data_IF_975817635584
#
_entry.id   IF_975817635584
#
_cell.length_a   1.000
_cell.length_b   1.000
_cell.length_c   1.000
_cell.angle_alpha   90.00
_cell.angle_beta   90.00
_cell.angle_gamma   90.00
#
_symmetry.space_group_name_H-M   'P 1'
#
loop_
_entity.id
_entity.type
_entity.pdbx_description
1 polymer ?
#
# COMPACT_ATOMS: atom_id res chain seq x y z
N UNK A 1 49.06 -88.58 141.84
CA UNK A 1 47.67 -88.08 140.43
C UNK A 1 49.04 -88.01 139.88
N UNK A 2 49.60 -88.75 138.55
CA UNK A 2 50.43 -88.42 137.56
C UNK A 2 50.84 -89.53 136.54
N UNK A 3 50.23 -90.93 136.26
CA UNK A 3 50.15 -91.83 135.96
C UNK A 3 49.32 -92.77 135.22
N UNK A 4 47.93 -92.20 134.99
CA UNK A 4 46.91 -92.36 134.57
C UNK A 4 46.09 -91.91 133.09
N UNK A 5 47.27 -90.69 133.30
CA UNK A 5 46.72 -89.53 131.76
C UNK A 5 47.75 -90.39 130.66
N UNK A 6 49.06 -90.64 131.16
CA UNK A 6 49.77 -90.80 130.32
C UNK A 6 49.62 -92.30 129.48
N UNK A 7 48.74 -93.23 130.12
CA UNK A 7 48.76 -94.55 129.76
C UNK A 7 47.03 -94.28 128.77
N UNK A 8 46.20 -93.59 128.79
CA UNK A 8 45.32 -93.04 127.91
C UNK A 8 45.74 -92.55 127.05
N UNK A 9 46.65 -91.68 126.76
CA UNK A 9 47.68 -91.39 125.62
C UNK A 9 48.18 -92.00 124.85
N UNK A 10 49.43 -92.96 125.26
CA UNK A 10 50.02 -93.38 124.81
C UNK A 10 49.35 -94.80 123.96
N UNK A 11 48.10 -95.54 124.59
CA UNK A 11 47.54 -96.24 124.01
C UNK A 11 46.03 -95.26 122.74
N UNK A 12 46.00 -94.36 122.84
CA UNK A 12 45.91 -93.26 121.71
C UNK A 12 46.59 -93.31 120.62
N UNK A 13 48.00 -92.66 120.89
CA UNK A 13 48.85 -93.13 120.43
C UNK A 13 49.12 -94.07 119.55
N UNK A 14 48.62 -95.57 120.37
CA UNK A 14 49.15 -96.57 119.25
C UNK A 14 47.96 -97.14 118.70
N UNK A 15 46.87 -96.88 118.92
CA UNK A 15 45.42 -96.98 117.85
C UNK A 15 45.69 -95.91 116.63
N UNK A 16 46.02 -94.56 116.60
CA UNK A 16 46.63 -93.76 115.76
C UNK A 16 47.32 -94.17 114.77
N UNK A 17 48.86 -94.87 115.59
CA UNK A 17 49.35 -95.14 114.41
C UNK A 17 49.16 -96.85 114.29
N UNK A 18 48.42 -97.42 114.50
CA UNK A 18 47.86 -99.23 114.13
C UNK A 18 46.81 -98.33 112.92
N UNK A 19 46.02 -97.13 113.06
CA UNK A 19 44.58 -96.92 111.92
C UNK A 19 45.52 -95.85 110.92
N UNK A 20 46.62 -95.08 110.98
CA UNK A 20 47.46 -94.56 109.99
C UNK A 20 48.41 -96.24 109.11
N UNK A 21 49.26 -96.82 109.55
CA UNK A 21 49.56 -98.43 109.10
C UNK A 21 48.51 -98.95 108.41
N UNK A 22 47.17 -99.30 108.76
CA UNK A 22 45.98 -99.78 108.15
C UNK A 22 45.74 -99.18 107.08
N UNK A 23 45.52 -97.78 106.91
CA UNK A 23 44.88 -96.57 106.33
C UNK A 23 46.04 -96.54 105.23
N UNK A 24 47.16 -96.43 105.47
CA UNK A 24 48.19 -96.66 104.26
C UNK A 24 48.25 -97.89 103.42
N UNK A 25 48.08 -99.41 104.06
CA UNK A 25 47.82 -100.51 104.01
C UNK A 25 47.10 -100.51 102.78
N UNK A 26 45.44 -99.97 102.99
CA UNK A 26 44.66 -99.96 102.27
C UNK A 26 44.90 -98.93 101.16
N UNK A 27 45.61 -98.32 101.29
CA UNK A 27 45.97 -97.32 100.10
C UNK A 27 46.98 -97.67 99.43
N UNK A 28 48.01 -98.90 99.70
CA UNK A 28 48.61 -99.42 98.78
C UNK A 28 48.17 -100.32 98.09
N UNK A 29 47.06 -100.74 98.96
CA UNK A 29 46.59 -102.22 97.84
C UNK A 29 45.66 -101.56 96.92
N UNK A 30 44.36 -100.40 97.02
CA UNK A 30 44.25 -99.59 96.28
C UNK A 30 45.17 -99.25 94.66
N UNK A 31 46.26 -98.79 95.23
CA UNK A 31 47.41 -98.38 94.19
C UNK A 31 47.60 -99.81 93.57
N UNK A 32 47.78 -100.74 93.91
CA UNK A 32 48.47 -102.12 93.27
C UNK A 32 47.59 -102.22 92.31
N UNK A 33 45.76 -102.14 92.77
CA UNK A 33 44.47 -102.41 92.11
C UNK A 33 44.75 -101.50 90.72
N UNK A 34 45.11 -100.29 90.54
CA UNK A 34 45.44 -99.07 89.27
C UNK A 34 45.82 -99.58 88.32
N UNK A 35 47.56 -100.03 88.72
CA UNK A 35 48.33 -100.81 87.96
C UNK A 35 47.92 -101.74 87.30
N UNK A 36 46.77 -102.30 86.28
CA UNK A 36 46.98 -103.26 85.59
C UNK A 36 47.28 -102.88 84.21
N UNK A 37 48.15 -103.03 83.28
CA UNK A 37 48.52 -102.58 82.20
C UNK A 37 47.74 -103.19 80.44
N UNK A 38 46.73 -102.66 80.88
CA UNK A 38 45.33 -103.46 80.26
C UNK A 38 44.63 -102.55 79.39
N UNK A 39 44.23 -101.48 80.20
CA UNK A 39 43.03 -100.46 79.19
C UNK A 39 43.46 -99.88 78.71
N UNK A 40 44.80 -98.60 78.88
CA UNK A 40 45.31 -97.51 78.54
C UNK A 40 45.36 -97.25 76.90
N UNK A 41 45.53 -98.55 76.44
CA UNK A 41 45.98 -98.32 74.77
C UNK A 41 44.25 -98.58 74.29
N UNK A 42 43.20 -98.75 74.94
CA UNK A 42 42.41 -98.25 73.95
C UNK A 42 41.45 -96.88 74.05
N UNK A 43 41.74 -95.71 75.61
CA UNK A 43 41.47 -94.54 75.52
C UNK A 43 42.11 -93.74 74.88
N UNK A 44 43.44 -94.59 74.41
CA UNK A 44 44.76 -93.65 73.60
C UNK A 44 43.97 -92.97 72.26
N UNK A 45 43.64 -94.63 71.95
CA UNK A 45 43.09 -94.60 70.48
C UNK A 45 41.78 -93.73 70.29
N UNK A 46 40.57 -93.90 71.25
CA UNK A 46 39.31 -93.05 71.11
C UNK A 46 39.94 -91.49 71.40
N UNK A 47 41.04 -90.98 72.07
CA UNK A 47 41.25 -89.88 72.25
C UNK A 47 41.86 -89.31 71.01
N UNK A 48 42.63 -90.33 70.60
CA UNK A 48 43.47 -89.87 68.58
C UNK A 48 42.32 -89.69 67.65
N UNK A 49 41.23 -90.63 67.80
CA UNK A 49 39.62 -90.30 66.84
C UNK A 49 39.03 -89.39 67.45
N UNK A 50 39.19 -88.72 69.02
CA UNK A 50 38.53 -87.89 69.21
C UNK A 50 38.69 -86.43 68.75
N UNK A 51 40.45 -86.03 68.53
CA UNK A 51 40.80 -85.47 67.88
C UNK A 51 40.45 -85.13 66.59
N UNK A 52 40.93 -86.44 66.16
CA UNK A 52 40.27 -86.24 64.41
C UNK A 52 38.79 -85.88 63.99
N UNK A 53 38.06 -86.35 64.40
CA UNK A 53 36.37 -85.87 64.66
C UNK A 53 36.35 -84.07 64.77
N UNK A 54 37.31 -84.05 65.92
CA UNK A 54 37.40 -82.38 66.28
C UNK A 54 37.61 -81.84 65.00
N UNK A 55 38.65 -81.87 64.82
CA UNK A 55 39.49 -81.54 63.57
C UNK A 55 38.67 -81.28 62.21
N UNK A 56 37.85 -83.26 61.81
CA UNK A 56 36.82 -82.95 60.74
C UNK A 56 35.54 -81.92 60.80
N UNK A 57 34.90 -82.08 62.03
CA UNK A 57 34.17 -80.84 62.20
C UNK A 57 34.66 -79.45 61.83
N UNK A 58 35.64 -79.48 62.35
CA UNK A 58 36.08 -77.42 61.63
C UNK A 58 35.98 -77.58 60.87
N UNK A 59 37.05 -78.81 59.47
CA UNK A 59 37.14 -78.62 58.48
C UNK A 59 35.98 -78.72 57.68
N UNK A 60 34.99 -79.19 58.06
CA UNK A 60 33.47 -79.66 57.11
C UNK A 60 32.59 -77.29 57.82
N UNK A 61 32.86 -77.58 59.09
CA UNK A 61 32.41 -76.00 59.36
C UNK A 61 33.19 -74.92 58.49
N UNK A 62 34.56 -74.80 58.25
CA UNK A 62 34.92 -74.06 58.19
C UNK A 62 35.00 -74.34 56.27
N UNK A 63 34.65 -74.82 55.61
CA UNK A 63 34.42 -75.77 54.15
C UNK A 63 32.93 -75.00 53.93
N UNK A 64 31.66 -75.10 54.73
CA UNK A 64 30.60 -74.58 54.53
C UNK A 64 30.58 -73.00 55.04
N UNK A 65 31.29 -72.88 55.77
CA UNK A 65 31.99 -71.07 55.73
C UNK A 65 32.07 -70.29 54.30
N UNK A 66 33.34 -70.82 53.63
CA UNK A 66 33.81 -70.72 52.77
C UNK A 66 32.73 -70.79 52.03
N UNK A 67 32.22 -71.92 51.50
CA UNK A 67 31.39 -71.91 50.81
C UNK A 67 30.20 -70.70 50.43
N UNK A 68 29.42 -70.85 52.02
CA UNK A 68 28.61 -69.34 51.84
C UNK A 68 28.89 -67.99 51.53
N UNK A 69 30.48 -67.83 52.20
CA UNK A 69 30.69 -66.61 51.53
C UNK A 69 30.93 -66.45 49.91
N UNK A 70 31.23 -67.65 49.19
CA UNK A 70 31.22 -67.16 48.09
C UNK A 70 30.48 -67.69 47.33
N UNK A 71 29.34 -68.11 47.69
CA UNK A 71 27.86 -68.13 47.52
C UNK A 71 27.03 -66.62 47.77
N UNK A 72 27.53 -65.54 48.45
CA UNK A 72 27.72 -64.56 49.34
C UNK A 72 28.00 -63.22 48.13
N UNK A 73 29.03 -63.38 47.88
CA UNK A 73 29.82 -62.71 47.31
C UNK A 73 29.52 -62.69 45.53
N UNK A 74 29.27 -63.63 44.87
CA UNK A 74 28.49 -64.10 43.82
C UNK A 74 27.11 -63.60 43.54
N UNK A 75 26.35 -63.28 44.76
CA UNK A 75 24.95 -62.78 44.78
C UNK A 75 25.31 -61.34 45.21
N UNK A 76 25.89 -61.23 46.00
CA UNK A 76 26.94 -59.52 45.88
C UNK A 76 27.14 -58.74 44.70
N UNK A 77 27.79 -59.63 44.11
CA UNK A 77 28.09 -59.02 42.46
C UNK A 77 27.02 -59.17 41.48
N UNK A 78 26.03 -60.22 42.03
CA UNK A 78 25.01 -59.98 40.96
C UNK A 78 23.83 -58.60 41.17
N UNK A 79 23.55 -58.06 42.55
CA UNK A 79 23.18 -56.90 42.96
C UNK A 79 24.08 -55.87 42.43
N UNK A 80 25.05 -55.90 42.73
CA UNK A 80 25.61 -54.81 42.05
C UNK A 80 25.77 -54.50 40.76
N UNK A 81 25.85 -54.98 39.63
CA UNK A 81 25.41 -55.51 38.34
C UNK A 81 24.24 -54.79 37.79
N UNK A 82 23.34 -55.02 38.89
CA UNK A 82 21.49 -54.73 38.42
C UNK A 82 21.73 -53.22 38.80
N UNK A 83 22.03 -52.85 40.06
CA UNK A 83 22.07 -51.61 41.07
C UNK A 83 22.88 -50.67 39.54
N UNK A 84 24.04 -51.24 39.14
CA UNK A 84 24.70 -50.43 38.14
C UNK A 84 23.88 -49.99 37.02
N UNK A 85 23.47 -50.68 36.37
CA UNK A 85 22.21 -50.95 35.31
C UNK A 85 21.11 -49.97 35.42
N UNK A 86 20.24 -49.77 36.61
CA UNK A 86 19.59 -49.18 37.33
C UNK A 86 19.95 -47.79 37.29
N UNK A 87 21.33 -47.55 37.60
CA UNK A 87 21.90 -46.22 37.64
C UNK A 87 22.53 -45.83 36.20
N UNK A 88 23.29 -46.27 35.59
CA UNK A 88 22.90 -45.79 34.04
C UNK A 88 21.70 -45.51 33.43
N UNK A 89 20.57 -46.05 33.46
CA UNK A 89 19.60 -45.85 33.35
C UNK A 89 18.92 -44.75 33.89
N UNK A 90 18.84 -44.23 34.88
CA UNK A 90 18.31 -43.23 35.43
C UNK A 90 19.25 -41.77 35.01
N UNK A 91 20.60 -42.54 34.99
CA UNK A 91 21.50 -41.23 34.69
C UNK A 91 20.76 -40.75 33.38
N UNK A 92 20.79 -41.91 32.34
CA UNK A 92 20.34 -41.71 31.18
C UNK A 92 19.02 -40.71 30.82
N UNK A 93 18.19 -41.08 31.60
CA UNK A 93 16.63 -40.50 31.69
C UNK A 93 17.21 -38.75 32.35
N UNK A 94 17.93 -38.97 33.21
CA UNK A 94 18.22 -37.21 33.86
C UNK A 94 18.93 -36.84 32.67
N UNK A 95 19.49 -37.09 31.77
CA UNK A 95 19.86 -36.48 30.88
C UNK A 95 19.52 -36.04 29.80
N UNK A 96 17.98 -36.93 29.00
CA UNK A 96 17.57 -36.77 28.24
C UNK A 96 16.42 -35.66 28.81
N UNK A 97 16.01 -35.59 30.20
CA UNK A 97 14.79 -34.73 30.50
C UNK A 97 15.92 -33.49 30.49
N UNK A 98 16.85 -33.06 31.46
CA UNK A 98 17.76 -32.35 31.40
C UNK A 98 18.16 -31.10 29.70
N UNK A 99 18.36 -32.73 28.83
CA UNK A 99 18.40 -31.70 26.98
C UNK A 99 16.91 -31.15 26.72
N UNK A 100 15.78 -31.85 27.21
CA UNK A 100 14.18 -31.86 26.94
C UNK A 100 14.06 -30.47 27.45
N UNK A 101 14.41 -30.01 28.56
CA UNK A 101 14.08 -28.93 29.50
C UNK A 101 14.84 -27.62 28.71
N UNK A 102 16.31 -28.13 28.36
CA UNK A 102 16.96 -26.97 27.67
C UNK A 102 16.28 -26.34 26.46
N UNK A 103 15.86 -27.54 25.57
CA UNK A 103 15.02 -27.02 24.50
C UNK A 103 14.03 -26.25 24.59
N UNK A 104 12.92 -26.61 25.70
CA UNK A 104 11.66 -25.67 26.39
C UNK A 104 12.06 -25.02 26.95
N UNK A 105 13.22 -23.98 27.63
CA UNK A 105 14.03 -22.93 28.08
C UNK A 105 14.12 -22.08 26.45
N UNK A 106 14.26 -22.45 25.69
CA UNK A 106 14.31 -21.47 24.39
C UNK A 106 12.55 -21.11 23.78
N UNK A 107 11.75 -22.16 23.99
CA UNK A 107 10.28 -21.61 23.59
C UNK A 107 10.05 -20.77 23.72
N UNK A 108 10.08 -20.05 24.81
CA UNK A 108 9.71 -18.93 25.19
C UNK A 108 10.03 -17.79 24.34
N UNK A 109 11.51 -17.73 24.32
CA UNK A 109 12.49 -16.81 22.92
C UNK A 109 11.37 -16.70 21.24
N UNK A 110 11.29 -18.15 21.05
CA UNK A 110 10.67 -18.31 19.73
C UNK A 110 9.63 -17.63 19.94
N UNK A 111 8.55 -17.79 20.88
CA UNK A 111 7.02 -17.00 20.99
C UNK A 111 7.45 -15.20 20.88
N UNK A 112 8.45 -15.13 21.82
CA UNK A 112 8.86 -13.33 21.37
C UNK A 112 8.86 -13.30 20.27
N UNK A 113 10.03 -13.87 19.31
CA UNK A 113 10.39 -13.60 17.94
C UNK A 113 9.05 -13.37 17.08
N UNK A 114 8.00 -14.73 17.32
CA UNK A 114 6.68 -14.57 16.51
C UNK A 114 6.13 -13.65 16.70
N UNK A 115 5.76 -13.06 17.74
CA UNK A 115 4.98 -11.73 18.84
C UNK A 115 5.56 -10.92 17.70
N UNK A 116 6.49 -10.50 17.22
CA UNK A 116 7.08 -9.45 17.22
C UNK A 116 7.01 -9.64 15.09
N UNK A 117 7.36 -10.45 15.00
CA UNK A 117 6.81 -10.57 13.44
C UNK A 117 5.45 -10.97 13.24
N UNK A 118 4.76 -11.10 14.06
CA UNK A 118 3.52 -10.45 14.24
C UNK A 118 2.53 -8.97 14.29
N UNK A 119 3.32 -8.55 15.10
CA UNK A 119 3.27 -6.99 15.53
C UNK A 119 3.83 -6.20 14.15
N UNK A 120 5.03 -6.67 13.31
CA UNK A 120 6.10 -5.96 11.94
C UNK A 120 4.67 -6.58 10.86
N UNK A 121 4.26 -7.67 11.03
CA UNK A 121 3.40 -7.96 9.92
C UNK A 121 1.87 -7.01 10.07
N UNK A 122 1.06 -6.71 11.19
CA UNK A 122 0.66 -5.72 11.70
C UNK A 122 0.57 -4.12 10.94
N UNK A 123 1.74 -3.77 11.48
CA UNK A 123 2.09 -2.68 11.09
C UNK A 123 2.18 -2.78 9.98
N UNK A 124 2.52 -3.49 8.88
CA UNK A 124 2.71 -3.73 7.64
C UNK A 124 1.70 -3.35 6.71
N UNK A 125 0.38 -4.23 7.40
CA UNK A 125 -1.22 -3.79 7.33
C UNK A 125 -1.72 -2.65 6.86
N UNK A 126 -1.20 -1.62 8.23
CA UNK A 126 -1.88 -0.92 8.56
C UNK A 126 -1.13 0.34 7.97
N UNK A 127 0.07 0.18 7.14
CA UNK A 127 0.78 1.37 6.27
C UNK A 127 0.25 0.93 4.99
N UNK A 128 -0.03 -0.48 4.81
CA UNK A 128 -1.08 -0.74 3.49
C UNK A 128 -2.34 0.27 2.58
N UNK A 129 -3.19 -0.01 4.54
CA UNK A 129 -4.08 0.72 4.15
C UNK A 129 -4.29 2.26 4.85
N UNK A 130 -3.20 3.08 4.66
CA UNK A 130 -2.32 4.07 4.72
C UNK A 130 -2.66 4.46 3.18
N UNK A 131 -1.74 3.80 2.65
CA UNK A 131 -1.25 3.90 1.29
C UNK A 131 -2.03 3.89 0.52
N UNK A 132 -3.17 2.63 0.38
CA UNK A 132 -4.85 2.75 -0.29
C UNK A 132 -5.52 4.33 -0.13
N UNK A 133 -5.85 4.77 1.56
CA UNK A 133 -6.15 6.33 1.36
C UNK A 133 -5.35 6.87 0.54
N UNK A 134 -4.13 7.24 0.72
CA UNK A 134 -3.45 8.48 0.36
C UNK A 134 -3.97 8.40 -1.40
N UNK A 135 -4.13 7.30 -1.68
CA UNK A 135 -4.00 6.86 -3.25
C UNK A 135 -5.68 7.42 -3.65
N UNK A 136 -6.60 6.58 -3.11
CA UNK A 136 -7.89 7.21 -3.22
C UNK A 136 -8.00 8.97 -3.12
N UNK A 137 -7.37 9.44 -1.78
CA UNK A 137 -7.04 11.28 -2.10
C UNK A 137 -6.86 11.96 -2.83
N UNK A 138 -5.69 11.24 -3.99
CA UNK A 138 -5.18 11.42 -5.06
C UNK A 138 -5.69 11.04 -6.42
N UNK A 139 -6.30 10.27 -5.95
CA UNK A 139 -8.08 10.28 -7.44
C UNK A 139 -9.13 11.41 -7.14
N UNK A 140 -9.90 11.56 -5.93
CA UNK A 140 -10.19 12.36 -6.04
C UNK A 140 -9.82 13.52 -6.10
N UNK A 141 -8.08 13.74 -6.11
CA UNK A 141 -7.87 15.59 -6.48
C UNK A 141 -7.43 15.43 -8.03
N UNK A 142 -7.01 14.22 -8.20
CA UNK A 142 -6.68 14.45 -9.77
C UNK A 142 -8.71 14.38 -10.48
N UNK A 143 -9.26 13.58 -10.33
CA UNK A 143 -10.80 13.95 -10.73
C UNK A 143 -11.23 15.15 -10.56
N UNK A 144 -10.97 16.01 -9.85
CA UNK A 144 -11.35 17.37 -9.24
C UNK A 144 -10.60 18.29 -10.29
N UNK A 145 -9.29 17.90 -10.43
CA UNK A 145 -8.50 18.93 -11.27
C UNK A 145 -9.07 18.95 -12.78
N UNK A 146 -9.41 17.43 -13.51
CA UNK A 146 -9.63 17.67 -14.87
C UNK A 146 -11.21 18.00 -14.58
N UNK A 147 -12.00 18.13 -14.01
CA UNK A 147 -13.57 18.60 -12.90
C UNK A 147 -12.99 20.44 -13.62
N UNK A 148 -12.15 21.03 -13.01
CA UNK A 148 -12.14 22.46 -13.26
C UNK A 148 -11.42 22.82 -14.28
N UNK A 149 -10.49 21.98 -15.27
CA UNK A 149 -9.98 22.03 -16.00
C UNK A 149 -11.01 22.07 -17.45
N UNK A 150 -12.40 21.25 -17.02
CA UNK A 150 -12.53 21.19 -18.47
C UNK A 150 -13.91 22.31 -18.62
N UNK A 151 -14.23 22.62 -16.67
CA UNK A 151 -15.22 23.76 -16.57
C UNK A 151 -15.03 25.07 -17.23
N UNK A 152 -13.06 25.17 -17.08
CA UNK A 152 -12.68 26.69 -17.41
C UNK A 152 -12.57 26.45 -19.24
N UNK A 153 -12.38 25.04 -19.76
CA UNK A 153 -12.40 25.01 -21.08
C UNK A 153 -13.66 25.53 -21.54
N UNK A 154 -14.29 24.95 -21.03
CA UNK A 154 -16.01 25.37 -21.59
C UNK A 154 -16.27 26.46 -21.48
N UNK A 155 -15.72 27.39 -20.36
CA UNK A 155 -15.79 28.77 -20.04
C UNK A 155 -15.38 29.55 -21.16
N UNK A 156 -13.99 29.56 -21.14
CA UNK A 156 -13.13 29.79 -22.57
C UNK A 156 -13.74 29.85 -24.07
N UNK A 157 -14.07 28.50 -24.27
CA UNK A 157 -15.06 28.68 -25.25
C UNK A 157 -16.30 29.70 -25.64
N UNK A 158 -17.21 29.64 -24.88
CA UNK A 158 -18.37 30.26 -24.58
C UNK A 158 -18.30 31.82 -24.69
N UNK A 159 -16.75 32.03 -23.92
CA UNK A 159 -16.04 33.57 -24.13
C UNK A 159 -15.89 34.04 -25.04
N UNK A 160 -15.08 33.26 -26.06
CA UNK A 160 -14.56 33.36 -27.27
C UNK A 160 -16.08 33.55 -28.57
N UNK A 161 -16.48 32.64 -28.27
CA UNK A 161 -17.97 32.57 -29.19
C UNK A 161 -18.48 33.89 -28.97
N UNK A 162 -19.01 34.32 -27.34
CA UNK A 162 -19.97 35.56 -27.42
C UNK A 162 -18.83 36.48 -27.65
N UNK A 163 -17.63 36.87 -27.86
CA UNK A 163 -16.74 37.86 -28.48
C UNK A 163 -16.64 37.71 -29.74
N UNK A 164 -17.18 36.80 -30.36
CA UNK A 164 -16.91 36.21 -31.75
C UNK A 164 -18.57 36.95 -32.50
N UNK A 165 -19.60 36.65 -31.39
CA UNK A 165 -20.81 37.31 -32.25
C UNK A 165 -21.07 38.65 -31.99
N UNK A 166 -20.00 38.94 -30.68
CA UNK A 166 -20.26 40.77 -30.54
C UNK A 166 -19.36 41.40 -31.75
N UNK A 167 -18.60 40.66 -32.21
CA UNK A 167 -17.41 41.27 -33.30
C UNK A 167 -18.63 41.19 -34.37
N UNK A 168 -19.01 39.80 -35.19
CA UNK A 168 -19.59 40.20 -35.83
C UNK A 168 -21.26 40.80 -36.13
N UNK A 169 -21.78 41.16 -34.89
CA UNK A 169 -23.09 42.14 -34.59
C UNK A 169 -22.25 43.44 -34.74
N UNK A 170 -21.24 43.75 -34.53
CA UNK A 170 -20.57 45.22 -34.96
C UNK A 170 -20.46 45.80 -36.37
N UNK A 171 -19.73 44.36 -36.70
CA UNK A 171 -19.23 44.78 -38.30
C UNK A 171 -20.55 44.69 -39.14
N UNK A 172 -21.78 43.61 -38.78
CA UNK A 172 -23.12 43.83 -39.15
C UNK A 172 -23.36 45.71 -39.59
N UNK A 173 -23.25 46.17 -37.99
CA UNK A 173 -23.78 47.07 -37.53
C UNK A 173 -23.09 48.48 -38.56
N UNK A 174 -22.18 48.29 -38.72
CA UNK A 174 -21.01 49.18 -39.61
C UNK A 174 -21.57 49.28 -40.88
N UNK A 175 -21.82 48.06 -41.57
CA UNK A 175 -22.18 47.67 -42.89
C UNK A 175 -23.50 48.29 -43.15
N UNK A 176 -24.58 48.22 -42.18
CA UNK A 176 -25.52 48.61 -42.45
C UNK A 176 -25.64 50.13 -42.45
N UNK A 177 -24.76 50.72 -41.18
CA UNK A 177 -24.79 52.27 -41.70
C UNK A 177 -24.21 52.60 -42.47
N UNK A 178 -23.48 52.28 -43.54
CA UNK A 178 -22.36 52.54 -44.80
C UNK A 178 -23.42 52.36 -45.77
N UNK A 179 -24.48 51.53 -45.90
CA UNK A 179 -25.59 50.97 -47.08
C UNK A 179 -26.61 52.15 -46.50
N UNK A 180 -26.55 52.66 -45.49
CA UNK A 180 -27.93 53.72 -45.00
C UNK A 180 -27.43 54.97 -45.38
N UNK A 181 -26.09 55.60 -44.79
CA UNK A 181 -25.78 56.20 -45.68
C UNK A 181 -25.80 56.84 -47.16
N UNK A 182 -24.75 55.30 -47.34
CA UNK A 182 -24.92 55.62 -49.44
C UNK A 182 -26.76 56.06 -49.41
N UNK A 183 -27.69 54.96 -48.99
CA UNK A 183 -29.14 54.92 -49.66
C UNK A 183 -29.45 56.57 -49.32
N UNK A 184 -29.62 57.33 -48.31
CA UNK A 184 -29.74 58.66 -47.91
C UNK A 184 -29.08 59.56 -49.26
N UNK A 185 -27.71 59.33 -49.52
CA UNK A 185 -27.18 60.27 -50.43
C UNK A 185 -27.61 59.96 -51.57
N UNK A 186 -27.82 58.84 -52.27
CA UNK A 186 -28.84 58.64 -53.44
C UNK A 186 -29.93 59.52 -53.74
N UNK A 187 -30.90 59.00 -52.61
CA UNK A 187 -32.04 60.01 -52.56
C UNK A 187 -31.83 61.81 -52.43
N UNK A 188 -30.93 61.88 -52.16
CA UNK A 188 -30.78 63.32 -51.83
C UNK A 188 -30.79 64.26 -53.28
N UNK A 189 -29.49 62.77 -53.56
CA UNK A 189 -29.21 63.37 -55.26
C UNK A 189 -30.29 63.48 -56.31
N UNK A 190 -31.03 61.89 -56.29
CA UNK A 190 -32.23 62.45 -57.07
C UNK A 190 -33.56 63.04 -56.27
N UNK A 191 -33.78 63.79 -55.31
CA UNK A 191 -34.30 64.81 -55.10
C UNK A 191 -34.00 66.14 -55.69
N UNK A 192 -32.35 66.43 -55.95
CA UNK A 192 -31.77 67.32 -56.07
C UNK A 192 -31.73 67.32 -57.29
N UNK A 193 -32.15 66.39 -58.60
CA UNK A 193 -32.30 66.46 -59.77
C UNK A 193 -33.26 66.66 -59.87
N UNK A 194 -34.84 66.01 -59.42
CA UNK A 194 -36.03 66.93 -59.90
C UNK A 194 -36.38 68.13 -59.29
N UNK A 195 -35.62 68.57 -58.16
CA UNK A 195 -35.23 69.96 -58.00
C UNK A 195 -34.91 71.07 -59.50
N UNK A 196 -33.64 70.23 -59.58
CA UNK A 196 -33.08 70.99 -60.89
C UNK A 196 -33.80 70.83 -62.15
N UNK A 197 -34.57 69.71 -62.72
CA UNK A 197 -35.43 69.79 -63.38
C UNK A 197 -36.69 70.88 -63.59
N UNK A 198 -37.03 70.97 -62.17
CA UNK A 198 -38.38 71.72 -62.04
C UNK A 198 -37.89 73.03 -62.24
N UNK A 199 -36.62 73.90 -61.29
CA UNK A 199 -36.34 74.68 -61.61
C UNK A 199 -36.33 75.25 -63.16
N UNK A 200 -35.36 74.31 -64.34
CA UNK A 200 -35.61 74.47 -65.55
C UNK A 200 -36.59 74.52 -66.09
N UNK A 201 -37.50 73.89 -65.91
CA UNK A 201 -39.02 74.21 -66.34
C UNK A 201 -40.01 75.28 -66.51
N UNK A 202 -39.52 76.09 -65.08
CA UNK A 202 -39.80 77.18 -64.62
C UNK A 202 -39.07 78.38 -65.24
N UNK A 203 -37.79 77.91 -65.50
CA UNK A 203 -37.12 79.35 -66.23
C UNK A 203 -37.41 78.90 -67.60
N UNK A 204 -37.40 78.37 -68.38
CA UNK A 204 -37.49 77.95 -69.65
C UNK A 204 -39.10 78.52 -69.99
N UNK A 205 -40.39 77.95 -69.27
CA UNK A 205 -41.77 79.03 -68.97
C UNK A 205 -41.50 80.24 -69.35
N UNK A 206 -40.65 80.78 -67.97
CA UNK A 206 -40.12 82.55 -67.68
C UNK A 206 -39.94 83.09 -68.87
N UNK A 207 -38.82 82.54 -69.23
CA UNK A 207 -38.07 82.74 -71.36
C UNK A 207 -39.34 82.98 -72.09
N UNK A 208 -40.14 82.03 -72.27
CA UNK A 208 -40.69 82.00 -73.40
C UNK A 208 -42.21 82.79 -73.28
N UNK A 209 -42.42 83.32 -71.38
CA UNK A 209 -43.01 84.49 -71.15
C UNK A 209 -42.67 85.65 -71.67
N UNK A 210 -41.29 85.44 -71.27
CA UNK A 210 -40.44 86.46 -71.98
C UNK A 210 -40.59 87.53 -73.42
N UNK A 211 -40.17 86.16 -73.68
CA UNK A 211 -40.50 86.04 -75.26
C UNK A 211 -41.90 86.42 -75.78
N UNK A 212 -42.55 85.87 -75.02
CA UNK A 212 -43.93 86.61 -75.80
C UNK A 212 -44.49 87.89 -75.78
N UNK A 213 -44.00 88.44 -73.94
CA UNK A 213 -44.27 89.99 -73.87
C UNK A 213 -43.53 90.90 -74.86
N UNK A 214 -41.83 90.56 -75.26
CA UNK A 214 -41.33 91.12 -76.62
C UNK A 214 -41.97 90.79 -77.73
N UNK A 215 -43.01 90.07 -78.15
CA UNK A 215 -43.32 89.69 -79.23
C UNK A 215 -44.73 91.04 -79.59
N UNK A 216 -45.59 90.43 -78.41
CA UNK A 216 -46.72 91.15 -78.66
C UNK A 216 -47.17 91.83 -77.26
N UNK A 217 -46.31 92.85 -76.66
CA UNK A 217 -46.18 93.96 -75.99
C UNK A 217 -47.06 93.63 -74.91
N UNK A 218 -47.71 92.85 -74.47
CA UNK A 218 -48.73 92.42 -73.16
C UNK A 218 -47.97 90.91 -72.68
N UNK A 219 -48.08 90.76 -71.50
CA UNK A 219 -48.11 89.83 -70.57
C UNK A 219 -49.02 88.57 -70.99
N UNK A 220 -48.40 87.05 -71.65
CA UNK A 220 -49.39 86.23 -71.66
C UNK A 220 -50.14 85.76 -70.70
N UNK A 221 -51.19 86.02 -71.09
CA UNK A 221 -52.55 85.47 -70.02
C UNK A 221 -52.91 83.87 -70.82
N UNK A 222 -51.87 82.72 -70.48
CA UNK A 222 -51.75 81.97 -70.64
C UNK A 222 -52.32 81.33 -69.20
N UNK A 223 -53.60 80.04 -68.76
CA UNK A 223 -53.60 79.57 -67.77
C UNK A 223 -52.65 78.57 -67.14
N UNK A 224 -51.40 78.60 -66.82
CA UNK A 224 -50.71 77.57 -66.21
C UNK A 224 -50.87 77.13 -64.88
N UNK A 225 -50.94 78.48 -63.98
CA UNK A 225 -50.85 78.68 -62.77
C UNK A 225 -52.23 78.21 -62.39
N UNK A 226 -53.23 78.05 -63.28
CA UNK A 226 -54.68 77.35 -62.95
C UNK A 226 -54.83 76.40 -63.09
N UNK A 227 -54.17 75.69 -63.98
CA UNK A 227 -54.64 74.34 -64.71
C UNK A 227 -53.20 73.45 -63.61
N UNK A 228 -52.44 73.56 -63.39
CA UNK A 228 -51.39 72.70 -62.98
C UNK A 228 -51.88 72.47 -61.02
N UNK A 229 -52.67 73.79 -61.03
CA UNK A 229 -53.92 73.68 -59.52
C UNK A 229 -54.91 72.63 -59.71
N UNK A 230 -55.15 72.55 -60.84
CA UNK A 230 -56.38 71.63 -61.04
C UNK A 230 -56.17 69.72 -61.08
N UNK A 231 -55.06 69.68 -61.16
CA UNK A 231 -54.17 68.25 -61.80
C UNK A 231 -53.84 67.94 -60.43
N UNK A 232 -52.84 68.87 -59.45
CA UNK A 232 -52.24 68.32 -58.62
C UNK A 232 -53.08 68.32 -57.06
N UNK A 233 -54.44 68.61 -57.06
CA UNK A 233 -55.36 68.88 -56.11
C UNK A 233 -56.76 67.76 -56.44
N UNK A 234 -56.52 66.78 -57.31
CA UNK A 234 -57.68 66.06 -56.99
C UNK A 234 -56.87 64.34 -57.39
N UNK A 235 -55.68 64.31 -56.80
CA UNK A 235 -55.05 62.76 -56.35
C UNK A 235 -54.47 63.11 -55.17
N UNK A 236 -53.70 64.00 -54.36
CA UNK A 236 -53.90 64.40 -52.67
C UNK A 236 -55.52 64.38 -52.58
N UNK A 237 -55.47 63.57 -51.41
CA UNK A 237 -56.52 64.01 -50.56
C UNK A 237 -56.75 65.22 -49.99
N UNK A 238 -58.17 66.15 -50.18
CA UNK A 238 -58.31 66.93 -49.25
C UNK A 238 -58.34 65.91 -47.50
N UNK A 239 -57.59 66.57 -46.61
CA UNK A 239 -58.24 67.86 -45.60
C UNK A 239 -56.65 68.39 -45.45
N UNK A 240 -56.11 69.82 -45.07
CA UNK A 240 -56.80 70.51 -44.02
C UNK A 240 -56.13 71.58 -44.19
N UNK A 241 -57.22 72.97 -44.45
CA UNK A 241 -56.13 74.10 -44.63
C UNK A 241 -56.30 74.81 -42.76
N UNK A 242 -55.22 75.46 -42.36
CA UNK A 242 -54.56 76.08 -41.51
C UNK A 242 -54.88 75.55 -39.86
N UNK A 243 -53.78 75.53 -39.14
CA UNK A 243 -53.59 75.94 -37.41
C UNK A 243 -52.14 75.70 -37.04
N UNK A 244 -51.35 76.63 -36.45
CA UNK A 244 -51.11 76.66 -35.31
C UNK A 244 -50.25 75.42 -35.02
N UNK A 245 -48.78 75.37 -35.05
CA UNK A 245 -48.00 74.97 -34.03
C UNK A 245 -47.96 73.68 -33.50
N UNK A 246 -48.22 72.71 -33.65
CA UNK A 246 -47.68 71.25 -32.59
C UNK A 246 -47.39 70.51 -33.72
N UNK A 247 -46.21 69.55 -33.29
CA UNK A 247 -45.70 69.07 -33.73
C UNK A 247 -46.38 67.01 -33.96
N UNK A 248 -47.78 67.43 -33.60
CA UNK A 248 -48.50 66.14 -33.75
C UNK A 248 -49.04 65.69 -35.12
N UNK A 249 -49.39 66.34 -36.09
CA UNK A 249 -50.21 66.66 -36.80
C UNK A 249 -49.01 65.79 -38.61
N UNK A 250 -47.85 65.18 -37.98
CA UNK A 250 -47.25 63.93 -39.31
C UNK A 250 -47.86 62.73 -39.09
N UNK A 251 -48.98 62.65 -39.61
CA UNK A 251 -49.88 61.17 -40.26
C UNK A 251 -48.54 60.64 -40.90
N UNK A 252 -48.26 59.64 -40.71
CA UNK A 252 -47.06 58.55 -41.69
C UNK A 252 -48.17 57.80 -42.73
N UNK A 253 -48.72 58.91 -43.67
CA UNK A 253 -49.52 57.76 -44.94
C UNK A 253 -49.09 56.76 -45.15
N UNK A 254 -47.72 56.55 -44.92
CA UNK A 254 -47.69 54.98 -45.54
C UNK A 254 -47.69 54.05 -44.65
N UNK A 255 -48.98 53.50 -44.74
CA UNK A 255 -49.41 52.39 -44.36
C UNK A 255 -48.21 50.80 -44.34
N UNK A 256 -47.73 51.32 -44.98
CA UNK A 256 -46.78 49.78 -45.37
C UNK A 256 -45.44 50.21 -44.37
N UNK A 257 -44.95 51.34 -44.36
CA UNK A 257 -43.96 51.27 -43.10
C UNK A 257 -44.62 51.14 -41.76
N UNK A 258 -45.95 51.52 -41.30
CA UNK A 258 -46.79 50.91 -39.64
C UNK A 258 -46.31 49.68 -40.01
N UNK A 259 -46.26 48.57 -41.26
CA UNK A 259 -46.36 47.13 -40.34
C UNK A 259 -45.10 46.72 -40.51
N UNK A 260 -44.21 47.62 -40.97
CA UNK A 260 -42.66 47.36 -40.87
C UNK A 260 -41.68 47.71 -39.61
N UNK A 261 -42.71 48.30 -38.77
CA UNK A 261 -42.25 49.47 -37.13
C UNK A 261 -42.99 48.43 -36.22
N UNK A 262 -43.86 47.48 -36.15
CA UNK A 262 -44.53 46.48 -35.53
C UNK A 262 -43.78 45.37 -35.65
N UNK A 263 -42.97 45.19 -37.07
CA UNK A 263 -42.08 43.99 -36.90
C UNK A 263 -40.60 44.06 -36.62
N UNK A 264 -40.38 45.39 -36.66
CA UNK A 264 -39.27 45.54 -36.12
C UNK A 264 -39.15 45.93 -34.50
N UNK A 265 -40.26 46.27 -33.79
CA UNK A 265 -40.55 46.28 -32.56
C UNK A 265 -40.75 44.93 -32.09
N UNK A 266 -40.71 44.00 -32.62
CA UNK A 266 -41.16 42.38 -32.33
C UNK A 266 -42.94 42.35 -31.60
N UNK A 267 -43.57 41.46 -31.19
CA UNK A 267 -44.97 40.97 -30.06
C UNK A 267 -43.57 41.59 -28.82
N UNK A 268 -44.46 42.58 -27.82
CA UNK A 268 -43.77 43.03 -26.59
C UNK A 268 -44.44 41.22 -25.73
N UNK A 269 -43.33 40.71 -25.56
CA UNK A 269 -43.21 39.55 -25.09
C UNK A 269 -42.89 39.93 -23.42
N UNK A 270 -44.51 40.29 -22.40
CA UNK A 270 -44.29 40.77 -21.19
C UNK A 270 -43.26 40.01 -20.76
N UNK A 271 -42.42 39.99 -19.83
CA UNK A 271 -41.12 39.41 -19.26
C UNK A 271 -41.85 38.21 -18.04
N UNK A 272 -42.23 37.38 -18.46
CA UNK A 272 -42.93 36.66 -17.63
C UNK A 272 -43.37 35.02 -17.90
N UNK A 273 -42.57 34.20 -18.56
CA UNK A 273 -42.87 32.61 -19.15
C UNK A 273 -42.23 32.28 -20.02
N UNK A 274 -40.85 32.11 -19.85
CA UNK A 274 -39.96 30.87 -20.69
C UNK A 274 -40.00 29.97 -19.35
N UNK A 275 -41.42 28.96 -19.60
CA UNK A 275 -41.01 27.20 -19.03
C UNK A 275 -40.13 26.90 -19.50
N UNK A 276 -38.78 25.78 -19.11
CA UNK A 276 -38.05 25.16 -19.48
C UNK A 276 -38.84 24.12 -20.37
N UNK A 277 -38.88 23.67 -21.94
CA UNK A 277 -38.74 22.57 -22.60
C UNK A 277 -37.29 22.03 -23.02
N UNK A 278 -37.03 21.18 -22.28
CA UNK A 278 -36.03 20.35 -23.18
C UNK A 278 -36.18 19.51 -23.66
N UNK A 279 -36.70 19.25 -25.11
CA UNK A 279 -36.19 17.91 -25.59
C UNK A 279 -35.13 17.36 -25.45
N UNK A 280 -35.43 16.13 -24.68
CA UNK A 280 -34.72 15.18 -24.47
C UNK A 280 -34.77 14.06 -25.43
N UNK A 281 -33.50 14.24 -26.49
CA UNK A 281 -33.18 13.27 -27.20
C UNK A 281 -32.37 12.25 -27.00
N UNK A 282 -32.96 11.29 -26.66
CA UNK A 282 -31.98 9.84 -26.20
C UNK A 282 -31.62 9.17 -27.73
N UNK A 283 -30.34 9.40 -28.15
CA UNK A 283 -29.06 8.77 -28.72
C UNK A 283 -29.12 7.26 -27.89
N UNK A 284 -29.76 6.25 -28.47
CA UNK A 284 -29.34 4.73 -28.25
C UNK A 284 -28.12 4.43 -28.94
N UNK A 285 -26.97 4.64 -28.10
CA UNK A 285 -25.28 3.32 -28.46
C UNK A 285 -25.65 2.05 -28.62
N UNK A 286 -26.33 1.19 -29.52
CA UNK A 286 -26.08 0.14 -29.78
C UNK A 286 -24.53 -0.30 -30.10
N UNK A 287 -23.96 -0.99 -28.93
CA UNK A 287 -22.59 -1.64 -28.94
C UNK A 287 -23.09 -3.43 -29.55
N UNK A 288 -23.09 -3.82 -30.42
CA UNK A 288 -22.65 -5.21 -30.61
C UNK A 288 -21.59 -5.69 -30.53
N UNK A 289 -21.51 -6.42 -29.47
CA UNK A 289 -20.56 -7.06 -28.59
C UNK A 289 -21.16 -8.62 -29.23
N UNK A 290 -19.77 -9.38 -30.36
CA UNK A 290 -20.04 -10.19 -30.14
C UNK A 290 -18.95 -10.64 -31.29
N UNK A 291 -17.14 -11.26 -31.07
CA UNK A 291 -16.45 -12.42 -31.48
C UNK A 291 -16.06 -13.11 -30.35
N UNK A 292 -16.16 -14.53 -30.29
CA UNK A 292 -15.78 -15.72 -29.48
C UNK A 292 -14.16 -16.17 -29.24
N UNK A 293 -13.94 -16.33 -28.24
CA UNK A 293 -12.67 -16.95 -27.49
C UNK A 293 -13.24 -18.22 -28.09
N UNK A 294 -11.97 -19.06 -28.80
CA UNK A 294 -11.80 -20.49 -28.82
C UNK A 294 -10.06 -20.14 -29.14
N UNK A 295 -9.69 -20.80 -27.63
CA UNK A 295 -8.44 -21.32 -27.85
C UNK A 295 -8.34 -22.90 -28.60
N UNK A 296 -7.26 -23.27 -29.22
CA UNK A 296 -6.44 -24.46 -29.53
C UNK A 296 -5.23 -23.84 -30.12
N UNK A 297 -3.81 -24.11 -29.14
CA UNK A 297 -2.85 -24.67 -29.42
C UNK A 297 -2.77 -25.77 -30.14
N UNK A 298 -1.90 -26.16 -31.18
CA UNK A 298 -1.25 -27.41 -31.33
C UNK A 298 -1.22 -27.72 -32.40
N UNK A 299 0.04 -27.61 -33.50
CA UNK A 299 0.64 -28.66 -34.27
C UNK A 299 2.07 -28.02 -34.53
N UNK A 300 3.08 -28.88 -34.52
CA UNK A 300 4.20 -28.68 -34.94
C UNK A 300 4.41 -29.35 -36.49
N UNK A 301 5.18 -28.42 -37.20
CA UNK A 301 6.61 -29.32 -38.37
C UNK A 301 6.24 -28.97 -39.98
N UNK A 302 7.38 -28.68 -40.31
CA UNK A 302 7.84 -28.74 -41.44
C UNK A 302 7.58 -28.34 -42.58
N UNK A 303 8.48 -27.43 -43.51
CA UNK A 303 9.12 -27.29 -45.13
C UNK A 303 9.52 -26.21 -45.25
N UNK A 304 10.61 -25.33 -44.97
CA UNK A 304 11.77 -25.67 -46.47
C UNK A 304 11.45 -25.09 -48.00
N UNK A 305 11.63 -24.05 -48.02
CA UNK A 305 12.58 -23.55 -49.31
C UNK A 305 13.20 -22.10 -48.96
N UNK A 306 14.48 -21.95 -49.86
CA UNK A 306 15.39 -21.24 -49.66
C UNK A 306 15.23 -20.02 -50.66
N UNK A 307 15.88 -18.89 -51.15
CA UNK A 307 16.65 -18.01 -51.55
C UNK A 307 16.79 -16.63 -51.28
N UNK A 308 18.58 -16.44 -51.39
CA UNK A 308 19.13 -15.30 -51.40
C UNK A 308 19.18 -14.01 -50.88
N UNK A 309 20.74 -13.34 -50.53
CA UNK A 309 21.23 -12.43 -51.17
C UNK A 309 20.88 -10.75 -50.83
N UNK A 310 21.57 -9.99 -49.92
CA UNK A 310 22.87 -9.34 -50.33
C UNK A 310 23.74 -8.65 -48.85
N UNK A 311 24.67 -9.55 -48.20
CA UNK A 311 25.05 -8.71 -47.21
C UNK A 311 26.69 -7.84 -47.38
N UNK A 312 26.94 -7.01 -47.65
CA UNK A 312 28.07 -6.12 -48.01
C UNK A 312 29.11 -5.44 -46.73
N UNK A 313 30.21 -5.67 -47.07
CA UNK A 313 30.95 -5.70 -45.66
C UNK A 313 31.26 -4.45 -45.64
N UNK A 314 31.84 -3.98 -44.75
CA UNK A 314 32.80 -3.01 -44.00
C UNK A 314 34.30 -3.11 -45.30
N UNK A 315 34.92 -2.00 -45.21
CA UNK A 315 36.40 -2.02 -44.90
C UNK A 315 36.93 -0.77 -43.73
N UNK A 316 37.86 -1.58 -43.01
CA UNK A 316 38.66 -1.07 -42.10
C UNK A 316 39.69 0.12 -42.32
N UNK A 317 40.66 0.76 -41.35
CA UNK A 317 41.91 0.87 -41.25
C UNK A 317 42.19 2.53 -41.97
N UNK A 318 43.36 2.95 -41.20
CA UNK A 318 44.02 3.55 -39.90
C UNK A 318 44.23 4.72 -39.76
N UNK A 319 44.55 4.96 -38.46
CA UNK A 319 45.72 4.95 -37.70
C UNK A 319 47.06 6.05 -37.86
N UNK A 320 47.40 6.64 -36.33
CA UNK A 320 48.15 7.62 -36.27
C UNK A 320 47.93 8.60 -35.31
N UNK A 321 48.05 8.15 -33.90
CA UNK A 321 49.83 8.80 -33.31
C UNK A 321 49.66 10.84 -32.97
N UNK A 322 49.56 10.41 -31.55
CA UNK A 322 50.08 11.30 -30.82
C UNK A 322 50.63 12.83 -30.55
N UNK A 323 50.36 13.54 -29.22
CA UNK A 323 51.73 14.13 -28.88
C UNK A 323 51.18 15.10 -27.48
N UNK A 324 51.71 14.52 -26.24
CA UNK A 324 51.31 15.16 -25.09
C UNK A 324 52.42 16.27 -24.77
N UNK A 325 52.03 17.04 -24.12
CA UNK A 325 52.97 18.17 -23.13
C UNK A 325 52.00 18.26 -21.79
N UNK A 326 52.61 17.97 -20.50
CA UNK A 326 53.51 18.66 -20.19
C UNK A 326 53.04 20.24 -19.14
N UNK A 327 52.53 20.02 -17.92
CA UNK A 327 53.48 21.21 -16.83
C UNK A 327 53.19 22.36 -16.49
N UNK A 328 53.19 23.17 -15.98
CA UNK A 328 53.31 23.95 -14.92
C UNK A 328 52.77 25.02 -13.84
N UNK A 329 52.54 24.63 -12.76
CA UNK A 329 52.32 26.11 -11.68
C UNK A 329 52.74 27.40 -12.01
N UNK A 330 52.17 28.14 -11.13
CA UNK A 330 53.16 29.73 -11.04
C UNK A 330 51.94 30.00 -9.86
N UNK A 331 52.69 30.56 -8.66
CA UNK A 331 52.59 31.22 -7.41
C UNK A 331 52.34 32.79 -7.98
N UNK A 332 51.79 33.09 -6.68
CA UNK A 332 51.98 34.29 -6.09
C UNK A 332 51.91 36.10 -6.58
N UNK A 333 51.08 36.34 -5.31
CA UNK A 333 51.12 37.78 -4.87
C UNK A 333 50.50 39.30 -5.72
N UNK A 334 49.68 40.63 -5.89
CA UNK A 334 49.49 40.97 -4.10
C UNK A 334 48.82 41.98 -4.60
N UNK A 335 48.62 42.65 -3.46
CA UNK A 335 47.69 43.82 -3.36
C UNK A 335 46.65 44.50 -3.74
N UNK A 336 45.87 44.72 -2.37
CA UNK A 336 45.26 46.32 -2.37
C UNK A 336 44.44 47.07 -2.87
N UNK A 337 43.24 47.06 -2.32
CA UNK A 337 42.87 48.92 -1.82
C UNK A 337 41.37 48.55 -1.82
N UNK A 338 41.22 49.02 -0.51
CA UNK A 338 40.22 50.11 0.40
C UNK A 338 38.51 50.44 0.15
N UNK A 339 38.16 50.89 1.27
CA UNK A 339 36.66 51.99 1.10
C UNK A 339 35.38 50.99 1.21
N UNK A 340 34.29 50.96 2.20
CA UNK A 340 34.29 51.99 3.36
C UNK A 340 33.02 51.74 3.94
N UNK A 341 32.68 52.63 4.87
CA UNK A 341 31.64 52.58 5.63
C UNK A 341 31.75 51.96 7.16
N UNK A 342 31.06 52.35 8.36
CA UNK A 342 31.10 54.12 8.86
C UNK A 342 30.05 53.86 9.97
N UNK A 343 30.54 54.15 11.09
CA UNK A 343 29.78 54.75 12.52
C UNK A 343 28.93 53.67 13.65
#
# INVERSE_FOLDING_TARGET
>A
MSGKMFGNFRERLQTVQHDFSAGLKNLTDKAKEVGKPGLTRDRSKKRDLAGAELLYRYKESWMHIHKSIEETAAVGESVDTEVWNMVERYEGQARALSHLHTQLETFPGLVQELSSITEMVAGLSSDFEQVEQLLNELEDVCEQQELQANQSQHRHKLTSYHQAKVLERENLQVQLDLVYVRKVREMEFSQQERLKERHKMFQDAFNDDLQHYKLYGTRSTLPHARQVCYYMYFGASAEVTTSTNELSALTLDDIMDQSELDNFLGPMDDPGEMGVEAEEEEEEEEEEESDSVTTDTDSQAESIDVTRQDVTQMPEVTGSEVTGSEVAETEQHDSQDTQEQSS
#
